data_IF_774707270191
#
_entry.id   IF_774707270191
#
_cell.length_a   1.000
_cell.length_b   1.000
_cell.length_c   1.000
_cell.angle_alpha   90.00
_cell.angle_beta   90.00
_cell.angle_gamma   90.00
#
_symmetry.space_group_name_H-M   'P 1'
#
loop_
_entity.id
_entity.type
_entity.pdbx_description
1 polymer ?
#
# COMPACT_ATOMS: atom_id res chain seq x y z
N UNK A 1 18.41 -30.56 -32.08
CA UNK A 1 17.36 -29.68 -32.08
C UNK A 1 17.63 -29.07 -30.86
N UNK A 2 18.01 -26.80 -31.46
CA UNK A 2 18.17 -26.09 -30.30
C UNK A 2 16.77 -25.46 -29.69
N UNK A 3 16.74 -25.51 -28.44
CA UNK A 3 15.96 -25.07 -27.40
C UNK A 3 16.00 -23.21 -27.22
N UNK A 4 15.46 -22.82 -28.30
CA UNK A 4 15.34 -21.20 -27.92
C UNK A 4 14.40 -21.18 -26.91
N UNK A 5 14.96 -21.10 -25.68
CA UNK A 5 14.30 -20.27 -24.96
C UNK A 5 14.42 -18.86 -24.60
N UNK A 6 12.66 -18.27 -25.87
CA UNK A 6 12.86 -17.14 -25.97
C UNK A 6 12.54 -16.54 -24.61
N UNK A 7 13.35 -15.24 -24.33
CA UNK A 7 13.45 -14.51 -23.15
C UNK A 7 11.71 -14.02 -22.79
N UNK A 8 10.94 -14.80 -22.33
CA UNK A 8 9.58 -14.40 -22.08
C UNK A 8 9.44 -12.86 -21.43
N UNK A 9 9.40 -11.91 -22.57
CA UNK A 9 9.17 -10.46 -21.77
C UNK A 9 8.06 -10.47 -20.62
N UNK A 10 8.74 -9.85 -19.49
CA UNK A 10 7.86 -9.73 -18.13
C UNK A 10 6.40 -8.79 -18.82
N UNK A 11 5.36 -9.52 -18.94
CA UNK A 11 3.86 -8.37 -18.48
C UNK A 11 4.11 -7.16 -18.11
N UNK A 12 5.07 -6.67 -17.07
CA UNK A 12 5.27 -5.15 -16.70
C UNK A 12 6.33 -4.93 -16.43
N UNK A 13 6.58 -3.49 -15.98
CA UNK A 13 7.73 -2.81 -15.52
C UNK A 13 7.58 -2.84 -14.03
N UNK A 14 8.34 -2.80 -13.82
CA UNK A 14 8.78 -2.16 -11.95
C UNK A 14 9.39 -0.76 -11.96
N UNK A 15 9.00 0.34 -11.60
CA UNK A 15 9.53 1.32 -11.73
C UNK A 15 9.73 2.26 -10.57
N UNK A 16 10.91 2.83 -9.71
CA UNK A 16 10.68 3.41 -8.70
C UNK A 16 9.64 4.59 -8.82
N UNK A 17 9.06 5.17 -7.64
CA UNK A 17 8.30 6.32 -7.97
C UNK A 17 8.75 6.68 -6.12
N UNK A 18 8.87 8.01 -6.00
CA UNK A 18 8.67 9.11 -5.35
C UNK A 18 7.75 9.81 -4.97
N UNK A 19 6.76 10.15 -3.80
CA UNK A 19 5.68 11.44 -3.96
C UNK A 19 6.42 11.75 -3.06
N UNK A 20 6.28 13.50 -3.27
CA UNK A 20 6.62 14.84 -1.96
C UNK A 20 5.29 14.61 -1.42
N UNK A 21 5.14 14.79 0.03
CA UNK A 21 4.32 15.48 1.41
C UNK A 21 4.60 15.27 2.60
N UNK A 22 3.95 16.64 2.33
CA UNK A 22 4.70 17.43 3.77
C UNK A 22 6.25 17.61 3.95
N UNK A 23 6.94 18.21 3.16
CA UNK A 23 8.16 18.43 2.93
C UNK A 23 9.06 16.73 3.03
N UNK A 24 8.45 15.61 3.34
CA UNK A 24 9.07 13.96 2.93
C UNK A 24 9.30 13.27 1.69
N UNK A 25 9.42 12.34 0.97
CA UNK A 25 9.48 11.35 -0.30
C UNK A 25 8.50 9.99 0.59
N UNK A 26 7.31 9.66 0.16
CA UNK A 26 6.96 8.44 0.34
C UNK A 26 7.41 7.62 -0.97
N UNK A 27 8.52 6.44 -0.73
CA UNK A 27 8.96 5.52 -1.94
C UNK A 27 7.97 4.65 -1.76
N UNK A 28 7.62 4.34 -3.19
CA UNK A 28 6.80 3.83 -3.93
C UNK A 28 7.67 2.79 -4.84
N UNK A 29 7.03 1.06 -4.97
CA UNK A 29 7.38 0.46 -6.42
C UNK A 29 5.90 1.13 -7.69
N UNK A 30 6.28 0.92 -8.19
CA UNK A 30 4.92 1.00 -9.43
C UNK A 30 5.49 0.16 -10.51
N UNK A 31 4.50 -0.76 -10.45
CA UNK A 31 4.40 -2.09 -11.27
C UNK A 31 2.97 -1.34 -12.56
N UNK A 32 4.01 -1.62 -13.77
CA UNK A 32 3.04 -0.90 -14.43
C UNK A 32 2.99 -2.30 -16.24
N UNK A 33 1.91 -2.14 -16.31
CA UNK A 33 1.32 -3.24 -16.88
C UNK A 33 2.07 -2.97 -18.80
N UNK A 34 2.34 -3.47 -19.52
CA UNK A 34 2.68 -3.21 -20.84
C UNK A 34 1.92 -3.19 -21.48
N UNK A 35 0.89 -4.05 -21.47
CA UNK A 35 0.05 -3.77 -22.66
C UNK A 35 -1.44 -3.32 -22.34
N UNK A 36 -1.29 -2.61 -21.20
CA UNK A 36 -2.55 -1.94 -20.95
C UNK A 36 -2.28 -0.25 -21.00
N UNK A 37 -3.28 0.36 -21.79
CA UNK A 37 -2.82 1.80 -22.34
C UNK A 37 -3.27 2.85 -20.88
N UNK A 38 -4.55 2.08 -20.36
CA UNK A 38 -5.13 2.69 -19.06
C UNK A 38 -5.38 1.77 -18.53
N UNK A 39 -4.98 1.87 -17.24
CA UNK A 39 -4.96 0.11 -16.42
C UNK A 39 -5.92 0.74 -15.28
N UNK A 40 -6.21 -0.58 -14.85
CA UNK A 40 -7.27 -0.25 -13.25
C UNK A 40 -5.90 -0.15 -12.46
N UNK A 41 -6.03 -0.28 -10.98
CA UNK A 41 -4.64 0.51 -10.05
C UNK A 41 -5.16 0.17 -8.82
N UNK A 42 -4.44 -1.08 -8.28
CA UNK A 42 -4.47 -1.17 -7.07
C UNK A 42 -3.06 -0.49 -6.41
N UNK A 43 -3.79 0.10 -4.91
CA UNK A 43 -2.62 0.65 -3.78
C UNK A 43 -2.63 0.10 -2.54
N UNK A 44 -1.31 -0.31 -2.51
CA UNK A 44 -1.19 -1.52 -1.59
C UNK A 44 -0.33 -0.61 -0.18
N UNK A 45 -0.19 -0.63 1.05
CA UNK A 45 0.60 -0.82 1.82
C UNK A 45 0.62 -1.98 2.84
N UNK A 46 1.51 -2.11 3.47
CA UNK A 46 2.19 -3.19 4.85
C UNK A 46 1.42 -2.28 5.66
N UNK A 47 1.52 -3.85 6.47
CA UNK A 47 0.69 -3.63 8.24
C UNK A 47 1.93 -2.99 9.11
N UNK A 48 1.17 -3.02 10.13
CA UNK A 48 2.20 -2.45 11.57
C UNK A 48 3.41 -2.78 11.60
N UNK A 49 4.30 -1.89 11.62
CA UNK A 49 5.82 -1.80 11.88
C UNK A 49 6.71 -3.35 10.89
N UNK A 50 5.85 -3.36 9.60
CA UNK A 50 6.57 -4.04 8.31
C UNK A 50 6.88 -3.17 7.26
N UNK A 51 7.30 -3.60 6.18
CA UNK A 51 7.73 -2.78 5.25
C UNK A 51 7.54 -3.38 3.99
N UNK A 52 7.03 -2.49 2.76
CA UNK A 52 6.71 -3.05 1.30
C UNK A 52 6.77 -4.44 0.93
N UNK A 53 8.88 -4.30 0.56
CA UNK A 53 9.27 -5.28 0.55
C UNK A 53 9.03 -6.59 1.45
N UNK A 54 8.08 -7.00 2.99
CA UNK A 54 7.43 -8.24 3.62
C UNK A 54 6.57 -8.92 2.77
N UNK A 55 7.42 -9.80 1.71
CA UNK A 55 5.70 -10.70 1.04
C UNK A 55 5.21 -9.81 -0.02
N UNK A 56 4.81 -8.46 0.05
CA UNK A 56 4.04 -7.55 -0.43
C UNK A 56 4.22 -7.54 -1.98
N UNK A 57 5.73 -7.94 -2.01
CA UNK A 57 5.91 -7.87 -3.70
C UNK A 57 5.34 -8.96 -4.70
N UNK A 58 4.74 -10.29 -3.85
CA UNK A 58 4.77 -11.23 -5.01
C UNK A 58 3.12 -11.08 -5.28
N UNK A 59 2.38 -10.31 -4.31
CA UNK A 59 0.89 -10.22 -4.17
C UNK A 59 0.75 -8.58 -5.71
N UNK A 60 1.59 -8.35 -5.39
CA UNK A 60 1.97 -6.94 -6.34
C UNK A 60 2.32 -7.30 -7.70
N UNK A 61 3.50 -8.27 -7.92
CA UNK A 61 3.38 -8.86 -9.20
C UNK A 61 2.30 -9.84 -9.51
N UNK A 62 1.46 -10.71 -8.78
CA UNK A 62 0.77 -10.90 -9.70
C UNK A 62 -0.62 -10.12 -10.01
N UNK A 63 -0.85 -9.32 -8.98
CA UNK A 63 -1.88 -8.59 -9.66
C UNK A 63 -1.41 -7.68 -11.26
N UNK A 64 0.03 -7.37 -11.32
CA UNK A 64 0.69 -6.52 -12.14
C UNK A 64 0.46 -7.90 -13.32
N UNK A 65 0.86 -8.81 -13.38
CA UNK A 65 0.33 -10.03 -13.87
C UNK A 65 -0.82 -9.90 -14.53
N UNK A 66 -2.14 -9.60 -13.83
CA UNK A 66 -3.26 -9.95 -14.11
C UNK A 66 -3.95 -8.51 -15.34
N UNK A 67 -2.72 -7.90 -15.24
CA UNK A 67 -2.68 -6.48 -16.04
C UNK A 67 -3.74 -5.21 -15.22
N UNK A 68 -3.44 -5.49 -13.65
CA UNK A 68 -3.66 -3.84 -13.29
C UNK A 68 -1.82 -3.27 -12.90
N UNK A 69 -2.51 -1.88 -13.14
CA UNK A 69 -1.09 -1.24 -12.38
C UNK A 69 -1.44 -1.18 -10.55
N UNK A 70 0.03 -1.62 -10.12
CA UNK A 70 0.37 -1.89 -8.40
C UNK A 70 1.26 -0.61 -8.44
N UNK A 71 0.36 -0.08 -7.10
CA UNK A 71 1.61 0.87 -6.56
C UNK A 71 1.47 0.36 -4.66
N UNK A 72 2.90 0.38 -4.23
CA UNK A 72 3.30 -0.56 -3.24
C UNK A 72 4.25 0.52 -2.30
N UNK A 73 3.90 1.25 -1.51
CA UNK A 73 4.72 2.14 -0.82
C UNK A 73 4.79 1.64 0.58
N UNK A 74 6.10 2.38 0.93
CA UNK A 74 6.41 2.56 2.59
C UNK A 74 5.54 3.50 2.93
N UNK A 75 5.16 3.87 4.21
CA UNK A 75 5.01 5.05 4.87
C UNK A 75 5.89 5.88 5.05
N UNK A 76 5.84 7.37 4.88
CA UNK A 76 6.91 8.22 5.71
C UNK A 76 7.20 7.55 6.73
N UNK A 77 8.67 7.63 7.64
CA UNK A 77 9.45 7.21 8.33
C UNK A 77 9.63 5.67 8.24
N UNK A 78 9.21 5.17 7.26
CA UNK A 78 9.26 4.05 7.25
C UNK A 78 10.06 3.47 5.93
N UNK A 79 11.12 2.35 6.33
CA UNK A 79 11.68 1.65 4.95
C UNK A 79 12.49 2.67 4.07
N UNK A 80 11.85 2.71 2.67
CA UNK A 80 12.65 3.21 1.90
C UNK A 80 12.01 5.10 1.68
N UNK A 81 11.23 5.20 2.11
CA UNK A 81 10.47 6.67 2.82
C UNK A 81 11.46 7.63 3.38
N UNK A 82 11.19 8.63 3.67
CA UNK A 82 12.16 9.59 4.46
C UNK A 82 11.37 10.08 4.95
N UNK A 83 11.87 10.88 6.66
CA UNK A 83 11.45 11.21 7.77
C UNK A 83 12.03 10.76 8.85
N UNK A 84 11.75 11.92 10.34
CA UNK A 84 13.01 11.58 11.33
C UNK A 84 11.68 12.23 12.22
N UNK A 85 11.72 11.32 13.90
CA UNK A 85 12.40 9.97 13.57
C UNK A 85 12.02 8.87 12.94
N UNK A 86 12.68 7.99 12.84
CA UNK A 86 12.71 6.82 12.23
C UNK A 86 11.77 5.68 12.81
N UNK A 87 10.76 5.06 11.67
CA UNK A 87 9.72 3.69 12.62
C UNK A 87 9.02 4.89 13.34
N UNK A 88 8.52 5.73 13.29
CA UNK A 88 7.19 6.84 14.01
C UNK A 88 5.96 5.86 13.28
N UNK A 89 5.04 5.71 14.18
CA UNK A 89 3.82 5.19 14.05
C UNK A 89 3.06 6.28 14.32
N UNK A 90 2.00 7.25 13.22
CA UNK A 90 1.39 8.16 13.48
C UNK A 90 0.20 7.57 12.69
N UNK A 91 -1.19 7.01 13.46
CA UNK A 91 -2.16 7.00 12.42
C UNK A 91 -2.77 8.08 11.74
N UNK A 92 -2.64 9.11 12.32
CA UNK A 92 -2.95 10.30 11.62
C UNK A 92 -1.81 10.54 10.11
N UNK A 93 -0.75 10.46 10.53
CA UNK A 93 0.66 10.23 9.23
C UNK A 93 0.40 9.47 8.20
N UNK A 94 0.13 8.35 8.74
CA UNK A 94 0.03 7.26 7.84
C UNK A 94 -1.33 7.31 7.12
N UNK A 95 -2.44 8.03 7.42
CA UNK A 95 -3.35 8.19 6.77
C UNK A 95 -3.32 9.38 5.58
N UNK A 96 -2.58 10.42 6.45
CA UNK A 96 -2.38 11.12 4.78
C UNK A 96 -1.61 11.05 4.11
N UNK A 97 -0.24 10.17 4.41
CA UNK A 97 0.52 9.20 3.28
C UNK A 97 -0.65 8.12 2.20
N UNK A 98 -1.47 7.82 2.41
CA UNK A 98 -2.43 7.03 1.75
C UNK A 98 -2.88 8.20 0.87
N UNK A 99 -3.92 9.47 1.20
CA UNK A 99 -4.10 10.50 0.64
C UNK A 99 -3.26 11.04 -0.20
N UNK A 100 -2.13 10.92 0.12
CA UNK A 100 -1.32 11.47 -0.80
C UNK A 100 -1.02 10.49 -1.91
N UNK A 101 -1.12 9.70 -1.59
CA UNK A 101 -0.58 8.22 -2.69
C UNK A 101 -1.75 8.04 -3.73
N UNK A 102 -3.15 8.08 -3.05
CA UNK A 102 -4.20 8.19 -4.00
C UNK A 102 -4.13 9.16 -4.50
N UNK A 103 -4.31 10.54 -4.39
CA UNK A 103 -4.22 11.49 -5.22
C UNK A 103 -2.91 12.05 -6.37
N UNK A 104 -1.94 11.62 -6.09
CA UNK A 104 -0.69 11.22 -7.17
C UNK A 104 -1.08 10.85 -8.06
N UNK A 105 -1.36 9.49 -7.79
CA UNK A 105 -2.09 7.89 -8.71
C UNK A 105 -3.26 8.55 -9.78
N UNK A 106 -4.00 9.16 -9.01
CA UNK A 106 -5.67 9.79 -9.57
C UNK A 106 -5.20 10.68 -11.11
N UNK A 107 -4.40 11.32 -10.98
CA UNK A 107 -3.35 12.25 -11.76
C UNK A 107 -2.93 11.57 -12.66
N UNK A 108 -2.50 10.23 -12.56
CA UNK A 108 -1.72 9.86 -14.06
C UNK A 108 -2.56 9.13 -15.38
N UNK A 109 -2.50 9.74 -16.28
CA UNK A 109 -2.71 9.75 -17.58
C UNK A 109 -3.29 7.82 -18.46
N UNK A 110 -2.10 7.30 -17.47
CA UNK A 110 -1.96 5.82 -17.77
C UNK A 110 -3.12 5.09 -16.91
N UNK A 111 -4.00 5.75 -15.73
CA UNK A 111 -4.87 5.32 -14.87
C UNK A 111 -6.17 5.49 -14.98
N UNK A 112 -6.64 4.63 -15.16
CA UNK A 112 -8.21 4.35 -14.72
C UNK A 112 -8.76 5.19 -13.61
N UNK A 113 -9.07 6.36 -13.71
CA UNK A 113 -9.42 6.72 -12.01
C UNK A 113 -10.86 6.23 -11.79
N UNK A 114 -11.43 5.56 -12.57
CA UNK A 114 -12.75 5.02 -12.18
C UNK A 114 -12.47 3.44 -11.64
N UNK A 115 -11.59 3.10 -11.22
CA UNK A 115 -11.16 1.46 -10.89
C UNK A 115 -9.61 1.48 -10.62
N UNK A 116 -10.33 2.47 -9.12
CA UNK A 116 -9.04 2.37 -8.07
C UNK A 116 -9.59 1.11 -6.84
N UNK A 117 -8.69 0.41 -6.74
CA UNK A 117 -8.89 -0.66 -5.57
C UNK A 117 -7.87 -0.10 -4.73
N UNK A 118 -7.94 -0.71 -3.34
CA UNK A 118 -7.47 0.09 -2.29
C UNK A 118 -6.80 -1.83 -1.18
N UNK A 119 -5.94 -1.76 -1.70
CA UNK A 119 -5.30 -3.07 -0.55
C UNK A 119 -4.41 -2.85 0.95
N UNK A 120 -4.78 -3.15 1.68
CA UNK A 120 -4.40 -3.20 3.23
C UNK A 120 -4.20 -4.47 3.88
N UNK A 121 -3.27 -4.51 4.74
CA UNK A 121 -3.23 -5.86 5.45
C UNK A 121 -3.11 -5.15 7.08
N UNK A 122 -3.73 -5.87 8.04
CA UNK A 122 -3.53 -5.38 9.61
C UNK A 122 -3.71 -4.13 9.81
N UNK A 123 -3.24 -2.91 10.27
CA UNK A 123 -3.28 -1.42 10.50
C UNK A 123 -3.97 -0.81 9.35
N UNK A 124 -3.21 -1.09 8.28
CA UNK A 124 -3.43 -0.69 6.78
C UNK A 124 -4.96 -1.23 5.78
N UNK A 125 -4.97 -2.59 6.34
CA UNK A 125 -6.84 -2.59 6.00
C UNK A 125 -7.78 -2.08 6.78
N UNK A 126 -7.29 -1.43 8.18
CA UNK A 126 -8.18 -0.74 8.61
C UNK A 126 -8.19 0.53 7.83
N UNK A 127 -7.43 1.03 7.40
CA UNK A 127 -6.89 2.61 6.63
C UNK A 127 -7.56 2.31 5.19
N UNK A 128 -7.69 1.43 4.87
CA UNK A 128 -8.05 1.03 3.36
C UNK A 128 -9.42 0.72 3.52
N UNK A 129 -10.22 0.33 4.36
CA UNK A 129 -11.70 0.95 4.76
C UNK A 129 -12.18 2.02 5.11
N UNK A 130 -11.66 2.73 6.10
CA UNK A 130 -11.74 3.92 6.25
C UNK A 130 -11.77 5.38 5.31
N UNK A 131 -11.03 4.76 4.10
CA UNK A 131 -10.29 5.73 3.10
C UNK A 131 -11.51 5.57 2.03
N UNK A 132 -11.65 4.14 2.09
CA UNK A 132 -13.07 3.83 1.13
C UNK A 132 -14.47 4.29 1.49
N UNK A 133 -14.62 4.47 2.94
CA UNK A 133 -16.05 5.11 3.33
C UNK A 133 -15.82 6.36 3.42
N UNK A 134 -14.88 7.44 2.78
CA UNK A 134 -14.67 8.75 2.45
C UNK A 134 -14.29 9.19 0.97
N UNK A 135 -13.93 8.16 0.49
CA UNK A 135 -13.72 8.71 -1.06
C UNK A 135 -14.86 8.13 -1.63
N UNK A 136 -15.63 8.21 -2.22
CA UNK A 136 -16.51 8.07 -3.34
C UNK A 136 -16.53 7.24 -4.58
N UNK A 137 -14.73 7.28 -5.26
CA UNK A 137 -14.04 7.05 -6.20
C UNK A 137 -13.20 5.75 -6.23
N UNK A 138 -13.72 5.26 -5.04
CA UNK A 138 -12.73 3.63 -4.64
C UNK A 138 -13.45 2.62 -4.91
N UNK A 139 -13.31 2.01 -5.86
CA UNK A 139 -14.10 0.78 -6.91
C UNK A 139 -14.01 -0.11 -5.81
N UNK A 140 -13.14 -0.43 -4.88
CA UNK A 140 -13.01 -1.86 -4.23
C UNK A 140 -12.07 -1.92 -3.12
N UNK A 141 -11.98 -2.59 -1.57
CA UNK A 141 -11.15 -3.21 -0.75
C UNK A 141 -10.85 -4.21 -0.78
N UNK A 142 -9.82 -4.75 -0.71
CA UNK A 142 -9.07 -5.73 0.03
C UNK A 142 -8.27 -5.49 1.26
N UNK A 143 -9.21 -5.85 2.12
CA UNK A 143 -8.35 -5.47 3.52
C UNK A 143 -8.35 -6.99 4.23
N UNK A 144 -6.87 -7.30 4.47
CA UNK A 144 -6.82 -8.37 4.91
C UNK A 144 -6.58 -8.44 5.85
N UNK A 145 -7.58 -9.12 7.08
CA UNK A 145 -7.17 -9.43 8.87
C UNK A 145 -6.73 -7.77 9.18
N UNK A 146 -8.21 -6.80 8.99
CA UNK A 146 -7.85 -5.53 9.26
C UNK A 146 -8.27 -5.04 10.58
N UNK A 147 -7.31 -4.55 10.74
CA UNK A 147 -6.96 -3.87 12.52
C UNK A 147 -7.88 -2.60 12.58
N UNK A 148 -9.43 -2.91 12.97
CA UNK A 148 -10.20 -1.29 13.55
C UNK A 148 -10.42 -0.31 14.16
N UNK A 149 -10.24 -1.57 15.65
CA UNK A 149 -10.75 -0.57 17.04
C UNK A 149 -9.54 -1.55 17.75
N UNK A 150 -8.91 -0.59 18.66
CA UNK A 150 -7.77 -0.74 19.62
C UNK A 150 -8.65 -0.90 20.39
N UNK A 151 -9.87 -0.14 21.15
CA UNK A 151 -10.08 -0.48 22.03
C UNK A 151 -10.56 -1.55 22.63
N UNK A 152 -11.68 -1.77 21.33
CA UNK A 152 -12.62 -3.10 20.87
C UNK A 152 -11.34 -4.53 20.99
N UNK A 153 -10.29 -4.37 20.22
CA UNK A 153 -9.68 -5.38 20.76
C UNK A 153 -9.15 -5.93 21.71
N UNK A 154 -9.06 -4.70 22.74
CA UNK A 154 -8.17 -5.11 23.99
C UNK A 154 -9.21 -5.50 24.71
N UNK A 155 -10.21 -5.61 24.39
CA UNK A 155 -11.23 -6.11 25.41
C UNK A 155 -11.14 -7.86 25.41
N UNK A 156 -10.90 -8.30 24.60
CA UNK A 156 -10.63 -9.89 23.86
C UNK A 156 -9.23 -10.31 24.67
N UNK A 157 -8.24 -9.13 25.31
CA UNK A 157 -7.06 -9.78 25.82
C UNK A 157 -7.24 -9.28 27.05
N UNK A 158 -7.07 -10.15 28.22
CA UNK A 158 -7.01 -10.07 29.26
C UNK A 158 -5.63 -8.95 29.92
N UNK A 159 -6.43 -8.01 30.95
CA UNK A 159 -5.16 -7.22 31.51
C UNK A 159 -3.66 -7.75 32.02
N UNK A 160 -3.81 -8.57 32.11
CA UNK A 160 -2.34 -9.49 32.66
C UNK A 160 -1.59 -9.58 31.64
N UNK A 161 -2.04 -9.69 30.34
CA UNK A 161 -1.23 -9.64 29.40
C UNK A 161 -0.40 -8.35 28.61
N UNK A 162 -0.86 -7.54 29.24
CA UNK A 162 -0.79 -6.25 28.68
C UNK A 162 0.90 -6.28 29.12
N UNK A 163 1.98 -5.92 28.54
CA UNK A 163 3.77 -5.68 29.29
C UNK A 163 3.17 -4.48 29.75
N UNK A 164 3.90 -4.39 30.71
CA UNK A 164 4.11 -3.66 32.33
C UNK A 164 5.09 -2.37 31.47
N UNK A 165 5.41 -2.50 30.27
CA UNK A 165 6.28 -0.96 29.03
C UNK A 165 4.96 -0.24 28.97
N UNK A 166 3.75 -0.08 29.69
CA UNK A 166 2.95 1.04 29.16
C UNK A 166 2.46 1.57 30.48
N UNK A 167 3.48 1.94 30.78
CA UNK A 167 3.62 3.47 31.76
C UNK A 167 3.45 4.87 30.91
N UNK A 168 2.20 5.31 30.90
CA UNK A 168 1.88 6.49 30.43
C UNK A 168 2.65 7.37 31.33
#
# INVERSE_FOLDING_TARGET
MQWNAGVRMSAYTVEPLYISHQGELIACDYYRPRNIKIAPVIIMAHEFAALRQFKLIKYAQRFAQAGYAVVLFDYRHWGGSTGQPRELVSIQAQITDWYAVISNIRNRKEINKQQIVLWGTGLSGGYALKLASELKDIRAVIAQVPFLDGAETAKFYPIQHYPKAIKL
#
